data_IF_610484557865
#
_entry.id   IF_610484557865
#
_cell.length_a   1.000
_cell.length_b   1.000
_cell.length_c   1.000
_cell.angle_alpha   90.00
_cell.angle_beta   90.00
_cell.angle_gamma   90.00
#
_symmetry.space_group_name_H-M   'P 1'
#
loop_
_entity.id
_entity.type
_entity.pdbx_description
1 polymer ?
#
# COMPACT_ATOMS: atom_id res chain seq x y z
N UNK A 1 10.52 -11.61 -12.73
CA UNK A 1 9.71 -11.24 -12.17
C UNK A 1 9.69 -9.59 -12.59
N UNK A 2 9.33 -8.78 -13.11
CA UNK A 2 9.61 -7.49 -12.81
C UNK A 2 8.83 -7.04 -11.77
N UNK A 3 9.38 -7.15 -10.18
CA UNK A 3 8.56 -6.94 -9.28
C UNK A 3 8.03 -5.12 -8.94
N UNK A 4 7.06 -4.63 -8.30
CA UNK A 4 6.94 -3.37 -7.74
C UNK A 4 8.00 -3.62 -6.73
N UNK A 5 8.73 -2.83 -5.98
CA UNK A 5 8.80 -2.91 -4.91
C UNK A 5 9.31 -1.55 -3.86
N UNK A 6 9.23 -0.94 -2.78
CA UNK A 6 8.70 0.32 -2.35
C UNK A 6 10.27 0.72 -2.81
N UNK A 7 11.47 0.00 -3.16
CA UNK A 7 12.54 0.69 -4.09
C UNK A 7 12.58 1.16 -5.65
N UNK A 8 11.47 0.76 -6.05
CA UNK A 8 11.46 1.38 -7.59
C UNK A 8 9.87 2.29 -8.02
N UNK A 9 9.49 2.43 -6.52
CA UNK A 9 8.00 2.99 -6.72
C UNK A 9 8.46 4.67 -6.58
N UNK A 10 8.16 5.76 -7.02
CA UNK A 10 7.80 6.70 -7.08
C UNK A 10 6.60 7.14 -6.48
N UNK A 11 6.39 8.33 -5.85
CA UNK A 11 5.21 8.58 -5.38
C UNK A 11 5.30 10.30 -5.81
N UNK A 12 3.97 10.51 -5.77
CA UNK A 12 3.56 12.00 -5.50
C UNK A 12 3.51 12.28 -4.14
N UNK A 13 4.65 13.13 -3.43
CA UNK A 13 5.10 13.36 -2.19
C UNK A 13 3.34 13.44 -1.30
N UNK A 14 2.42 13.90 -1.99
CA UNK A 14 1.30 14.34 -0.99
C UNK A 14 0.43 13.02 -1.21
N UNK A 15 0.96 12.52 -2.13
CA UNK A 15 -0.59 11.40 -2.29
C UNK A 15 0.04 9.51 -1.38
N UNK A 16 1.36 10.08 -1.11
CA UNK A 16 1.89 9.12 -0.20
C UNK A 16 1.70 9.52 1.41
N UNK A 17 1.99 10.94 1.25
CA UNK A 17 1.30 11.59 2.94
C UNK A 17 -0.02 11.22 2.96
N UNK A 18 -1.07 11.05 2.03
CA UNK A 18 -2.48 10.93 2.12
C UNK A 18 -2.60 9.53 2.64
N UNK A 19 -1.51 8.14 2.13
CA UNK A 19 -1.53 7.21 2.32
C UNK A 19 -1.20 6.80 4.36
N UNK A 20 -0.22 7.71 4.68
CA UNK A 20 0.20 7.69 5.91
C UNK A 20 1.37 7.30 5.67
N UNK A 21 1.79 6.99 4.52
CA UNK A 21 3.15 6.11 4.31
C UNK A 21 3.41 4.95 4.02
N UNK A 22 4.33 4.26 4.52
CA UNK A 22 4.58 2.61 4.79
C UNK A 22 3.42 2.36 5.88
N UNK A 23 2.81 1.60 5.86
CA UNK A 23 2.41 1.18 6.92
C UNK A 23 3.22 0.69 8.18
N UNK A 24 2.61 0.84 9.52
CA UNK A 24 3.60 0.35 10.45
C UNK A 24 3.01 -0.68 11.31
N UNK A 25 2.24 -1.68 10.60
CA UNK A 25 1.11 -2.34 11.49
C UNK A 25 3.03 -3.68 11.86
N UNK A 26 2.74 -4.09 13.28
CA UNK A 26 3.33 -5.01 13.45
C UNK A 26 3.68 -6.39 12.81
N UNK A 27 2.35 -6.36 12.08
CA UNK A 27 2.47 -7.85 10.87
C UNK A 27 3.66 -7.48 9.96
N UNK A 28 4.07 -6.39 9.57
CA UNK A 28 4.73 -6.24 7.87
C UNK A 28 6.12 -5.89 9.22
N UNK A 29 6.36 -6.06 10.53
CA UNK A 29 7.61 -6.51 11.12
C UNK A 29 7.79 -7.71 11.27
N UNK A 30 6.65 -8.83 11.30
CA UNK A 30 6.96 -10.38 11.25
C UNK A 30 7.26 -10.62 10.63
N UNK A 31 6.52 -10.03 9.20
CA UNK A 31 6.56 -11.17 7.63
C UNK A 31 7.09 -9.93 6.52
N UNK A 32 7.21 -8.81 6.12
CA UNK A 32 7.00 -7.57 5.60
C UNK A 32 6.10 -7.72 4.68
N UNK A 33 6.32 -6.97 3.56
CA UNK A 33 5.21 -6.53 2.55
C UNK A 33 4.54 -5.49 2.79
N UNK A 34 4.75 -4.35 3.58
CA UNK A 34 4.50 -3.14 3.81
C UNK A 34 4.12 -2.20 2.38
N UNK A 35 4.94 -2.51 1.55
CA UNK A 35 5.54 -1.79 -0.19
C UNK A 35 4.04 -2.80 -0.32
N UNK A 36 3.97 -3.75 -0.56
CA UNK A 36 2.83 -4.75 -1.05
C UNK A 36 1.66 -3.84 -0.98
N UNK A 37 1.50 -4.27 0.52
CA UNK A 37 0.14 -3.16 1.24
C UNK A 37 -0.43 -2.28 0.95
N UNK A 38 0.53 -0.96 0.33
CA UNK A 38 0.62 0.29 -0.19
C UNK A 38 0.23 0.25 -1.43
N UNK A 39 1.46 -0.64 -2.28
CA UNK A 39 1.05 -0.82 -3.56
C UNK A 39 -0.16 -1.62 -3.99
N UNK A 40 -0.66 -2.38 -3.08
CA UNK A 40 -2.45 -2.59 -3.83
C UNK A 40 -3.53 -1.98 -3.49
N UNK A 41 -2.85 -0.81 -2.41
CA UNK A 41 -4.20 0.24 -1.93
C UNK A 41 -3.81 1.37 -3.39
N UNK A 42 -2.72 1.82 -3.55
CA UNK A 42 -2.51 2.40 -4.76
C UNK A 42 -3.37 2.12 -5.53
N UNK A 43 -3.02 0.87 -6.57
CA UNK A 43 -3.91 0.08 -7.63
C UNK A 43 -5.68 0.38 -6.86
N UNK A 44 -5.54 0.21 -6.11
CA UNK A 44 -7.01 0.09 -5.82
C UNK A 44 -7.74 1.65 -5.80
N UNK A 45 -6.89 2.50 -5.79
CA UNK A 45 -7.54 3.81 -4.69
C UNK A 45 -6.71 5.38 -6.24
N UNK A 46 -6.27 4.45 -6.89
CA UNK A 46 -5.89 5.73 -7.89
C UNK A 46 -5.02 4.91 -9.57
N UNK A 47 -4.90 5.38 -10.54
CA UNK A 47 -4.55 5.65 -11.55
C UNK A 47 -2.51 5.58 -11.69
N UNK A 48 -2.12 4.11 -11.74
CA UNK A 48 -0.71 3.50 -11.59
C UNK A 48 0.18 3.63 -12.65
N UNK A 49 0.78 5.04 -13.13
CA UNK A 49 1.64 4.52 -14.59
C UNK A 49 2.83 3.54 -14.53
N UNK A 50 3.18 3.41 -15.18
CA UNK A 50 4.28 1.90 -15.32
C UNK A 50 5.64 2.42 -16.12
N UNK A 51 6.58 2.18 -16.07
CA UNK A 51 8.05 2.92 -17.38
C UNK A 51 9.16 1.58 -16.73
N UNK A 52 8.59 0.37 -17.86
CA UNK A 52 9.08 -0.76 -17.55
C UNK A 52 9.95 -0.99 -19.38
N UNK A 53 9.70 -0.26 -20.00
CA UNK A 53 10.38 -0.28 -21.67
C UNK A 53 11.89 -0.52 -21.75
N UNK A 54 12.57 -1.30 -22.67
CA UNK A 54 13.95 -1.68 -22.63
C UNK A 54 14.73 -0.42 -22.38
N UNK A 55 14.33 0.81 -22.50
CA UNK A 55 14.92 1.73 -23.01
C UNK A 55 14.88 3.29 -22.22
N UNK A 56 14.15 2.72 -20.53
CA UNK A 56 13.96 2.94 -20.25
C UNK A 56 14.81 3.10 -18.28
N UNK A 57 14.88 4.21 -17.94
CA UNK A 57 15.59 3.60 -16.27
C UNK A 57 14.89 2.46 -15.78
N UNK A 58 15.46 1.43 -15.30
CA UNK A 58 15.50 0.60 -14.40
C UNK A 58 16.36 0.75 -13.19
N UNK A 59 15.63 0.40 -11.93
CA UNK A 59 15.97 -0.23 -10.96
C UNK A 59 16.76 -1.33 -10.63
N UNK A 60 17.92 -1.41 -10.58
CA UNK A 60 18.30 -3.14 -10.83
C UNK A 60 18.47 -3.35 -9.02
N UNK A 61 17.97 -4.18 -8.58
CA UNK A 61 17.53 -5.03 -7.08
C UNK A 61 18.05 -5.85 -7.04
N UNK A 62 19.06 -5.40 -6.12
CA UNK A 62 20.37 -6.88 -5.37
C UNK A 62 19.35 -7.31 -4.35
N UNK A 63 19.25 -8.39 -4.41
CA UNK A 63 18.67 -8.98 -2.85
C UNK A 63 19.37 -10.33 -2.80
N UNK A 64 19.35 -11.01 -1.49
CA UNK A 64 19.89 -11.93 -0.89
C UNK A 64 18.50 -13.19 -0.74
N UNK A 65 18.49 -14.74 -0.99
CA UNK A 65 17.70 -15.91 -0.38
C UNK A 65 17.40 -15.10 1.06
N UNK A 66 16.08 -15.44 1.66
CA UNK A 66 14.98 -15.10 2.51
C UNK A 66 14.86 -14.01 3.31
N UNK A 67 14.80 -12.84 1.49
CA UNK A 67 14.85 -11.57 1.97
C UNK A 67 13.33 -11.31 3.16
N UNK A 68 13.53 -10.15 4.24
CA UNK A 68 12.30 -9.99 4.40
C UNK A 68 10.66 -9.97 3.86
N UNK A 69 10.95 -8.93 3.12
CA UNK A 69 10.22 -8.19 1.75
C UNK A 69 9.38 -9.40 1.25
N UNK A 70 9.74 -11.17 1.08
CA UNK A 70 9.45 -12.04 0.30
C UNK A 70 8.69 -12.70 0.81
N UNK A 71 8.53 -12.87 1.97
CA UNK A 71 7.72 -13.75 2.97
C UNK A 71 6.19 -13.78 2.89
N UNK A 72 5.78 -12.30 2.87
CA UNK A 72 4.17 -12.11 2.92
C UNK A 72 4.22 -12.55 1.18
N UNK A 73 5.04 -12.00 0.38
CA UNK A 73 4.35 -11.56 -1.32
C UNK A 73 4.85 -13.44 -1.63
N UNK A 74 5.31 -14.31 -1.39
CA UNK A 74 5.81 -15.71 -1.94
C UNK A 74 4.72 -16.05 -1.14
N UNK A 75 4.08 -16.12 -0.23
CA UNK A 75 2.78 -16.90 0.28
C UNK A 75 1.48 -16.21 -0.61
N UNK A 76 1.15 -14.92 -0.76
CA UNK A 76 0.13 -14.83 -1.70
C UNK A 76 0.66 -15.11 -3.21
N UNK A 77 1.80 -14.67 -3.78
CA UNK A 77 1.78 -15.19 -5.02
C UNK A 77 2.41 -16.66 -5.45
N UNK A 78 2.86 -17.04 -5.11
CA UNK A 78 3.53 -18.50 -4.92
C UNK A 78 3.10 -19.90 -4.15
N UNK A 79 1.68 -19.04 -3.50
CA UNK A 79 1.37 -20.24 -2.15
C UNK A 79 2.72 -20.84 -1.67
N UNK A 80 3.86 -20.09 -1.42
CA UNK A 80 4.93 -20.65 -0.20
C UNK A 80 4.70 -19.77 1.26
N UNK A 81 4.91 -20.77 1.64
CA UNK A 81 4.61 -20.43 3.08
C UNK A 81 6.00 -20.95 4.06
N UNK A 82 6.80 -20.31 4.23
CA UNK A 82 8.49 -20.20 4.49
C UNK A 82 8.23 -20.13 6.30
N UNK A 83 7.71 -18.93 6.68
CA UNK A 83 7.22 -18.57 8.04
C UNK A 83 6.05 -18.77 8.40
N UNK A 84 5.22 -20.09 7.95
CA UNK A 84 4.24 -19.62 8.42
C UNK A 84 2.79 -19.20 8.82
N UNK A 85 2.71 -18.29 7.85
CA UNK A 85 1.90 -16.91 7.66
C UNK A 85 0.67 -17.42 7.70
N UNK A 86 -0.24 -17.33 8.94
CA UNK A 86 -1.87 -17.84 9.07
C UNK A 86 -2.93 -16.87 8.31
N UNK A 87 -3.88 -17.51 8.08
CA UNK A 87 -4.75 -17.06 7.55
C UNK A 87 -5.61 -15.86 7.98
N UNK A 88 -5.26 -15.23 9.07
CA UNK A 88 -5.60 -14.24 9.91
C UNK A 88 -4.31 -12.87 9.69
N UNK A 89 -3.03 -13.61 9.68
CA UNK A 89 -2.16 -12.64 9.25
C UNK A 89 -2.34 -11.67 7.74
N UNK A 90 -2.95 -12.49 7.05
CA UNK A 90 -3.49 -12.41 5.45
C UNK A 90 -4.32 -11.25 5.64
N UNK A 91 -5.32 -11.83 6.49
CA UNK A 91 -6.64 -10.82 6.71
C UNK A 91 -6.17 -9.33 7.28
N UNK A 92 -5.34 -9.54 7.90
CA UNK A 92 -4.75 -8.38 8.76
C UNK A 92 -3.96 -7.63 7.68
N UNK A 93 -3.49 -7.75 7.06
CA UNK A 93 -2.46 -7.51 5.82
C UNK A 93 -3.50 -6.54 4.63
N UNK A 94 -4.82 -7.16 4.79
CA UNK A 94 -5.86 -6.99 3.83
C UNK A 94 -6.42 -5.70 4.53
N UNK A 95 -6.97 -5.79 5.80
CA UNK A 95 -7.32 -4.85 6.49
C UNK A 95 -6.76 -3.36 6.83
N UNK A 96 -5.53 -3.66 6.69
CA UNK A 96 -4.50 -2.23 6.43
C UNK A 96 -4.71 -1.49 4.94
N UNK A 97 -4.70 -2.84 3.93
CA UNK A 97 -4.73 -2.22 2.79
C UNK A 97 -6.27 -1.15 2.38
N UNK A 98 -7.19 -2.14 2.98
CA UNK A 98 -8.91 -1.31 3.09
C UNK A 98 -8.91 -0.63 3.71
N UNK A 99 -7.71 -0.42 4.83
CA UNK A 99 -8.42 1.52 5.38
C UNK A 99 -7.65 2.68 5.00
N UNK A 100 -6.28 2.01 4.17
CA UNK A 100 -5.57 3.47 3.40
C UNK A 100 -6.31 3.59 2.08
N UNK A 101 -7.17 2.77 1.70
CA UNK A 101 -8.06 2.37 0.77
C UNK A 101 -9.12 3.59 1.04
N UNK A 102 -10.32 3.51 1.99
CA UNK A 102 -10.82 4.50 2.62
C UNK A 102 -10.60 5.59 2.90
N UNK A 103 -9.13 5.63 3.50
CA UNK A 103 -8.69 6.70 3.84
C UNK A 103 -8.79 7.88 2.40
N UNK A 104 -8.11 7.56 1.66
CA UNK A 104 -7.85 7.78 0.06
C UNK A 104 -9.65 8.49 -0.20
N UNK A 105 -10.46 7.20 -0.29
CA UNK A 105 -11.67 7.33 -0.78
C UNK A 105 -12.27 8.83 0.06
N UNK A 106 -12.15 8.63 1.09
CA UNK A 106 -12.77 10.11 2.11
C UNK A 106 -11.99 11.05 1.46
N UNK A 107 -10.67 11.40 1.26
CA UNK A 107 -10.11 12.23 0.63
C UNK A 107 -10.31 13.01 -0.67
N UNK A 108 -10.72 12.21 -1.76
CA UNK A 108 -11.34 12.22 -2.60
C UNK A 108 -12.71 13.27 -2.21
N UNK A 109 -13.48 12.24 -1.80
CA UNK A 109 -15.11 13.16 -1.14
C UNK A 109 -14.84 14.52 -0.90
N UNK A 110 -13.92 14.88 0.27
CA UNK A 110 -13.37 16.48 0.88
C UNK A 110 -13.09 17.04 -0.25
N UNK A 111 -11.99 16.66 -1.20
CA UNK A 111 -11.52 17.42 -2.74
C UNK A 111 -12.10 17.78 -3.59
N UNK A 112 -12.98 16.82 -3.84
CA UNK A 112 -13.93 17.22 -4.91
C UNK A 112 -15.01 18.12 -4.46
N UNK A 113 -15.53 18.45 -3.29
CA UNK A 113 -16.17 19.47 -2.91
C UNK A 113 -16.08 21.03 -3.39
N UNK A 114 -17.62 21.37 -3.91
CA UNK A 114 -17.49 22.90 -4.79
C UNK A 114 -17.44 23.94 -3.92
N UNK A 115 -17.98 23.22 -2.45
CA UNK A 115 -18.10 24.81 -1.85
C UNK A 115 -16.72 24.75 -0.69
N UNK A 116 -16.50 25.61 -0.20
CA UNK A 116 -14.82 25.89 0.66
C UNK A 116 -15.44 27.10 1.63
N UNK A 117 -14.91 27.06 2.97
CA UNK A 117 -15.49 27.95 4.07
C UNK A 117 -15.50 27.50 5.10
N UNK A 118 -15.95 27.68 6.17
CA UNK A 118 -16.64 27.23 7.50
C UNK A 118 -17.72 26.79 7.69
N UNK A 119 -18.30 25.40 8.09
CA UNK A 119 -19.85 25.47 8.89
C UNK A 119 -19.67 25.41 9.97
N UNK A 120 -20.68 25.39 11.54
CA UNK A 120 -20.95 25.08 12.39
C UNK A 120 -21.10 23.53 12.34
N UNK A 121 -20.57 22.04 13.04
CA UNK A 121 -21.50 21.05 12.64
C UNK A 121 -22.27 20.79 13.96
N UNK A 122 -23.85 20.17 13.36
CA UNK A 122 -24.25 20.09 14.67
C UNK A 122 -24.26 18.59 14.92
N UNK A 123 -23.92 17.86 16.11
CA UNK A 123 -23.37 17.01 17.04
C UNK A 123 -24.77 16.63 16.93
N UNK A 124 -25.76 15.80 16.77
CA UNK A 124 -26.90 14.56 17.50
C UNK A 124 -26.20 13.50 18.13
N UNK A 125 -26.46 13.24 19.28
CA UNK A 125 -26.01 12.75 19.99
C UNK A 125 -27.76 11.77 20.71
N UNK A 126 -28.40 11.12 19.66
CA UNK A 126 -29.20 10.24 20.48
C UNK A 126 -28.91 8.76 21.04
#
# INVERSE_FOLDING_TARGET
VQMTVGGNTVFRRVFFLACGGFPRDDLFRQFGGEDGALGLATVGSSVVGTLFDEREPAVLHYWRDDIHAAHLLDAILFNQNPRHVAAHDMQRANQVTQHIQQQLGSLKTILAAPQTGVMPLLVNRQ
#
